data_IF_932990244747
#
_entry.id   IF_932990244747
#
_cell.length_a   1.000
_cell.length_b   1.000
_cell.length_c   1.000
_cell.angle_alpha   90.00
_cell.angle_beta   90.00
_cell.angle_gamma   90.00
#
_symmetry.space_group_name_H-M   'P 1'
#
loop_
_entity.id
_entity.type
_entity.pdbx_description
1 polymer ?
#
# COMPACT_ATOMS: atom_id res chain seq x y z
N UNK A 1 -11.52 -1.84 8.51
CA UNK A 1 -11.08 -1.00 8.08
C UNK A 1 -11.26 -1.01 6.66
N UNK A 2 -11.52 -0.88 5.43
CA UNK A 2 -11.58 -1.51 4.36
C UNK A 2 -10.63 -0.64 3.52
N UNK A 3 -9.37 -0.90 2.92
CA UNK A 3 -8.28 -0.40 1.56
C UNK A 3 -8.45 -1.21 0.58
N UNK A 4 -9.04 0.52 -0.25
CA UNK A 4 -9.21 -0.17 -2.39
C UNK A 4 -7.55 -0.31 -2.67
N UNK A 5 -7.64 -0.95 -3.56
CA UNK A 5 -6.17 -0.95 -4.03
C UNK A 5 -6.32 -1.18 -5.42
N UNK A 6 -5.83 -0.63 -6.55
CA UNK A 6 -5.01 0.26 -7.73
C UNK A 6 -3.96 0.19 -8.32
N UNK A 7 -3.96 -0.15 -9.67
CA UNK A 7 -2.36 0.36 -10.20
C UNK A 7 -2.48 0.26 -11.41
N UNK A 8 -1.47 0.77 -12.16
CA UNK A 8 -1.33 0.50 -13.66
C UNK A 8 -3.03 0.91 -14.04
N UNK A 9 -3.21 2.06 -14.04
CA UNK A 9 -4.40 2.49 -14.56
C UNK A 9 -4.58 3.07 -15.94
N UNK A 10 -3.43 3.88 -16.74
CA UNK A 10 -3.19 3.73 -17.47
C UNK A 10 -4.00 5.06 -18.41
N UNK A 11 -4.84 5.76 -17.49
CA UNK A 11 -5.56 6.93 -18.15
C UNK A 11 -4.26 7.93 -18.97
N UNK A 12 -4.24 7.90 -20.47
CA UNK A 12 -3.59 8.89 -21.55
C UNK A 12 -5.03 9.08 -21.66
N UNK A 13 -5.28 10.42 -21.69
CA UNK A 13 -6.02 11.11 -22.65
C UNK A 13 -6.35 12.67 -21.34
N UNK A 14 -5.44 13.19 -20.47
CA UNK A 14 -5.61 14.37 -19.88
C UNK A 14 -7.84 14.76 -19.42
N UNK A 15 -8.06 13.31 -18.49
CA UNK A 15 -9.57 13.36 -18.36
C UNK A 15 -10.42 13.18 -19.48
N UNK A 16 -9.81 12.82 -20.39
CA UNK A 16 -10.81 12.24 -21.48
C UNK A 16 -11.47 10.87 -21.20
N UNK A 17 -10.81 10.01 -21.05
CA UNK A 17 -11.06 8.82 -20.49
C UNK A 17 -11.14 8.65 -18.83
N UNK A 18 -11.83 8.72 -18.83
CA UNK A 18 -11.89 8.01 -17.02
C UNK A 18 -11.88 6.69 -16.31
N UNK A 19 -11.65 6.47 -15.29
CA UNK A 19 -11.64 4.90 -14.94
C UNK A 19 -12.95 4.63 -14.95
N UNK A 20 -13.06 3.12 -15.58
CA UNK A 20 -14.33 2.20 -15.36
C UNK A 20 -15.78 2.86 -13.60
N UNK A 21 -16.53 3.44 -13.81
CA UNK A 21 -17.36 3.55 -12.98
C UNK A 21 -17.46 2.44 -11.91
N UNK A 22 -17.43 1.41 -12.17
CA UNK A 22 -17.77 0.21 -11.43
C UNK A 22 -16.43 -0.21 -10.69
N UNK A 23 -15.03 0.39 -10.94
CA UNK A 23 -14.41 0.10 -10.18
C UNK A 23 -14.78 1.56 -8.77
N UNK A 24 -14.66 2.11 -9.01
CA UNK A 24 -15.42 3.30 -7.58
C UNK A 24 -16.22 2.84 -7.04
N UNK A 25 -17.75 2.62 -8.02
CA UNK A 25 -18.97 1.77 -7.33
C UNK A 25 -18.27 0.09 -6.25
N UNK A 26 -17.45 0.06 -6.62
CA UNK A 26 -16.97 -1.48 -5.86
C UNK A 26 -16.62 -0.90 -4.92
N UNK A 27 -15.41 0.17 -4.50
CA UNK A 27 -15.03 0.92 -3.93
C UNK A 27 -15.71 1.53 -2.55
N UNK A 28 -17.22 2.01 -3.14
CA UNK A 28 -18.13 2.44 -2.42
C UNK A 28 -19.11 1.48 -1.75
N UNK A 29 -19.44 0.38 -2.24
CA UNK A 29 -20.25 -0.49 -1.67
C UNK A 29 -19.34 -1.31 -1.03
N UNK A 30 -18.33 -1.44 -1.12
CA UNK A 30 -16.87 -2.12 0.33
C UNK A 30 -16.56 -1.19 1.43
N UNK A 31 -17.71 -0.46 1.12
CA UNK A 31 -17.08 0.61 2.49
C UNK A 31 -15.45 1.14 2.46
N UNK A 32 -15.10 1.42 1.26
CA UNK A 32 -13.49 1.67 1.75
C UNK A 32 -12.94 2.90 2.02
N UNK A 33 -12.77 3.22 3.24
CA UNK A 33 -11.81 4.12 4.16
C UNK A 33 -10.32 4.43 3.41
N UNK A 34 -9.76 3.92 2.67
CA UNK A 34 -8.62 4.50 1.91
C UNK A 34 -8.36 3.92 0.67
N UNK A 35 -8.13 4.72 -0.21
CA UNK A 35 -7.71 3.88 -1.47
C UNK A 35 -6.04 4.33 -1.46
N UNK A 36 -5.40 3.23 -2.19
CA UNK A 36 -3.92 3.34 -2.70
C UNK A 36 -3.92 3.00 -4.10
N UNK A 37 -3.00 3.59 -4.72
CA UNK A 37 -2.48 3.40 -5.93
C UNK A 37 -1.09 3.13 -6.16
N UNK A 38 -0.35 2.16 -6.66
CA UNK A 38 0.88 1.77 -6.94
C UNK A 38 1.54 1.97 -8.54
N UNK A 39 1.10 3.39 -8.74
CA UNK A 39 1.70 4.15 -9.90
C UNK A 39 1.16 3.97 -11.38
N UNK A 40 2.04 4.19 -12.33
CA UNK A 40 1.15 4.57 -13.58
C UNK A 40 -0.49 5.34 -13.49
N UNK A 41 -0.55 6.26 -13.28
CA UNK A 41 -2.07 6.50 -13.10
C UNK A 41 -1.80 7.37 -14.66
N UNK A 42 -0.95 8.39 -14.99
CA UNK A 42 -0.85 8.89 -15.92
C UNK A 42 -1.46 10.70 -16.12
N UNK A 43 -2.67 10.54 -15.38
CA UNK A 43 -3.09 11.60 -15.61
C UNK A 43 -3.86 12.04 -14.06
N UNK A 44 -3.69 13.27 -13.56
CA UNK A 44 -4.13 13.42 -11.86
C UNK A 44 -5.10 13.59 -11.70
N UNK A 45 -5.91 13.77 -13.01
CA UNK A 45 -7.66 12.98 -12.84
C UNK A 45 -8.02 12.39 -12.18
N UNK A 46 -6.99 11.06 -11.97
CA UNK A 46 -7.53 9.75 -11.34
C UNK A 46 -7.33 10.06 -10.30
N UNK A 47 -6.56 10.65 -9.56
CA UNK A 47 -6.69 11.16 -8.42
C UNK A 47 -7.90 11.07 -7.72
N UNK A 48 -8.53 12.85 -8.24
CA UNK A 48 -9.38 13.09 -8.09
C UNK A 48 -10.69 12.31 -8.15
N UNK A 49 -10.87 11.05 -9.04
CA UNK A 49 -11.89 10.82 -9.38
C UNK A 49 -12.24 9.60 -7.88
N UNK A 50 -10.79 8.38 -7.88
CA UNK A 50 -10.40 8.01 -6.45
C UNK A 50 -10.77 8.88 -5.33
N UNK A 51 -10.17 9.98 -4.73
CA UNK A 51 -10.08 11.05 -3.55
C UNK A 51 -12.03 11.06 -3.48
N UNK A 52 -12.63 11.02 -4.61
CA UNK A 52 -14.10 11.33 -4.62
C UNK A 52 -14.93 10.45 -3.71
N UNK A 53 -14.40 9.22 -3.44
CA UNK A 53 -14.96 7.84 -2.58
C UNK A 53 -13.87 7.92 -1.15
N UNK A 54 -12.68 8.06 -1.42
CA UNK A 54 -11.75 7.85 -0.03
C UNK A 54 -10.31 9.03 -0.36
N UNK A 55 -9.91 8.93 0.99
CA UNK A 55 -7.91 9.45 0.78
C UNK A 55 -7.45 8.33 0.22
N UNK A 56 -6.58 9.03 -1.03
CA UNK A 56 -5.74 8.72 -1.60
C UNK A 56 -4.41 8.54 -0.98
N UNK A 57 -3.55 7.25 -1.19
CA UNK A 57 -2.33 7.32 -1.24
C UNK A 57 -1.63 6.63 -2.42
N UNK A 58 -0.86 7.40 -3.25
CA UNK A 58 0.06 7.21 -4.30
C UNK A 58 1.29 7.05 -4.32
N UNK A 59 1.97 6.45 -5.02
CA UNK A 59 3.22 6.57 -5.32
C UNK A 59 3.39 6.98 -7.29
N UNK A 60 4.37 7.40 -7.52
CA UNK A 60 4.34 7.14 -8.94
C UNK A 60 5.35 6.15 -9.75
N UNK A 61 4.93 6.01 -10.85
CA UNK A 61 5.35 4.87 -11.70
C UNK A 61 6.44 5.88 -12.79
N UNK A 62 6.59 4.57 -13.98
CA UNK A 62 7.31 5.41 -15.10
C UNK A 62 6.59 5.85 -16.26
N UNK A 63 5.56 6.05 -16.52
CA UNK A 63 4.54 6.12 -17.28
C UNK A 63 4.05 7.45 -17.22
N UNK A 64 3.89 8.01 -15.36
CA UNK A 64 3.86 9.03 -15.25
C UNK A 64 4.08 10.36 -15.53
N UNK A 65 2.96 11.61 -16.02
CA UNK A 65 4.13 13.03 -16.14
C UNK A 65 4.63 13.21 -15.26
N UNK A 66 5.25 14.46 -15.53
CA UNK A 66 6.37 15.00 -14.72
C UNK A 66 6.27 15.68 -13.63
N UNK A 67 5.08 16.15 -13.98
CA UNK A 67 4.21 16.88 -12.57
C UNK A 67 3.97 15.49 -11.39
N UNK A 68 3.76 14.49 -11.80
CA UNK A 68 2.67 13.56 -10.74
C UNK A 68 4.30 12.95 -10.04
N UNK A 69 5.53 12.92 -11.53
CA UNK A 69 6.65 12.17 -10.66
C UNK A 69 7.25 13.24 -9.36
N UNK A 70 6.91 14.97 -9.62
CA UNK A 70 7.24 15.82 -8.69
C UNK A 70 6.78 16.03 -7.44
N UNK A 71 5.53 14.78 -7.63
CA UNK A 71 4.69 15.23 -6.05
C UNK A 71 4.34 14.09 -5.27
N UNK A 72 4.47 12.79 -5.93
CA UNK A 72 4.26 11.50 -6.13
C UNK A 72 5.57 11.00 -5.13
N UNK A 73 5.65 10.87 -3.95
CA UNK A 73 7.19 9.60 -3.97
C UNK A 73 7.49 8.06 -4.48
N UNK A 74 8.53 8.16 -5.05
CA UNK A 74 8.51 6.74 -5.86
C UNK A 74 8.44 5.37 -4.98
N UNK A 75 8.43 5.51 -3.53
CA UNK A 75 8.08 4.34 -2.67
C UNK A 75 7.67 5.35 -1.22
N UNK A 76 6.70 4.79 -0.66
CA UNK A 76 6.14 5.16 0.39
C UNK A 76 5.77 3.70 1.51
N UNK A 77 5.85 4.29 3.07
CA UNK A 77 5.64 3.85 4.18
C UNK A 77 4.18 4.46 4.56
N UNK A 78 3.48 3.48 5.17
CA UNK A 78 2.21 3.74 6.08
C UNK A 78 1.81 2.22 6.82
N UNK A 79 1.28 3.01 7.78
CA UNK A 79 0.45 2.15 8.94
C UNK A 79 -0.61 1.81 8.64
N UNK A 80 -1.31 0.62 8.59
CA UNK A 80 -2.41 -0.07 9.27
C UNK A 80 -2.72 -0.11 10.04
N UNK A 81 -3.52 0.02 11.14
CA UNK A 81 -3.09 -0.33 12.96
C UNK A 81 -2.48 -0.69 13.29
N UNK A 82 -1.48 -1.98 13.69
CA UNK A 82 -0.42 -2.14 14.13
C UNK A 82 0.46 -2.63 13.10
N UNK A 83 -0.29 -2.94 11.77
CA UNK A 83 0.90 -3.41 10.35
C UNK A 83 1.63 -2.04 9.96
N UNK A 84 2.85 -2.66 9.10
CA UNK A 84 3.27 -1.46 8.27
C UNK A 84 3.55 -2.07 6.95
N UNK A 85 2.94 -1.10 6.05
CA UNK A 85 2.69 -1.50 4.88
C UNK A 85 3.52 -0.61 3.99
N UNK A 86 3.94 -0.76 2.76
CA UNK A 86 5.00 -0.15 1.63
C UNK A 86 4.46 -0.21 0.00
N UNK A 87 4.21 0.61 -0.04
CA UNK A 87 3.66 1.12 -1.55
C UNK A 87 4.86 1.43 -2.58
N UNK A 88 5.41 0.80 -4.13
CA UNK A 88 6.05 0.83 -4.75
C UNK A 88 5.80 0.51 -6.14
N UNK A 89 5.94 1.47 -7.28
CA UNK A 89 5.30 0.70 -8.65
C UNK A 89 6.42 -0.43 -8.82
N UNK A 90 7.48 -0.43 -9.10
CA UNK A 90 8.43 -1.18 -9.37
C UNK A 90 9.40 -1.06 -10.52
N UNK A 91 9.33 -0.11 -11.10
CA UNK A 91 10.11 -0.16 -12.31
C UNK A 91 11.78 0.03 -12.42
N UNK A 92 12.46 -0.09 -11.04
CA UNK A 92 13.90 0.26 -10.91
C UNK A 92 14.82 -0.60 -11.69
N UNK A 93 14.46 -1.15 -12.76
CA UNK A 93 15.57 -1.76 -13.67
C UNK A 93 15.94 -3.41 -13.25
N UNK A 94 14.76 -3.96 -12.82
CA UNK A 94 14.97 -5.15 -12.20
C UNK A 94 13.07 -5.80 -12.63
N UNK A 95 12.65 -6.90 -12.48
CA UNK A 95 11.33 -7.30 -12.46
C UNK A 95 10.38 -6.54 -11.39
N UNK A 96 9.42 -6.57 -11.79
CA UNK A 96 8.47 -5.65 -10.54
C UNK A 96 8.39 -6.20 -9.55
N UNK A 97 8.09 -7.83 -9.52
CA UNK A 97 8.39 -8.84 -7.98
C UNK A 97 10.18 -8.23 -7.26
N UNK A 98 10.78 -8.51 -8.26
CA UNK A 98 12.18 -8.55 -7.60
C UNK A 98 12.34 -7.43 -7.03
N UNK A 99 11.97 -5.96 -7.54
CA UNK A 99 11.82 -4.46 -6.86
C UNK A 99 10.76 -4.82 -5.29
N UNK A 100 9.54 -5.45 -5.60
CA UNK A 100 8.65 -5.66 -4.36
C UNK A 100 9.51 -6.33 -3.07
N UNK A 101 9.95 -7.43 -3.79
CA UNK A 101 10.53 -8.53 -2.67
C UNK A 101 11.89 -7.84 -1.90
N UNK A 102 12.55 -6.79 -2.07
CA UNK A 102 13.36 -5.57 -1.71
C UNK A 102 12.94 -5.15 -0.20
N UNK A 103 11.79 -5.02 -0.20
CA UNK A 103 11.53 -4.94 0.85
C UNK A 103 10.78 -5.73 2.06
N UNK A 104 10.46 -7.05 1.52
CA UNK A 104 10.53 -8.74 2.28
C UNK A 104 11.38 -8.41 3.37
N UNK A 105 10.61 -8.44 4.72
CA UNK A 105 10.78 -8.75 6.02
C UNK A 105 10.60 -7.08 7.00
N UNK A 106 10.61 -6.26 5.94
CA UNK A 106 10.56 -4.86 6.84
C UNK A 106 9.53 -4.58 6.28
N UNK A 107 8.68 -4.48 6.28
CA UNK A 107 6.82 -4.67 6.01
C UNK A 107 6.03 -6.18 6.53
N UNK A 108 4.74 -5.80 6.94
CA UNK A 108 3.75 -6.76 6.77
C UNK A 108 3.45 -7.10 5.13
N UNK A 109 3.10 -5.75 4.66
CA UNK A 109 2.58 -5.71 3.14
C UNK A 109 3.62 -5.16 2.26
N UNK A 110 3.53 -5.19 0.92
CA UNK A 110 4.02 -4.99 0.27
C UNK A 110 3.37 -4.77 -0.99
N UNK A 111 2.71 -3.60 -1.56
CA UNK A 111 1.96 -3.20 -2.85
C UNK A 111 2.72 -2.74 -4.16
N UNK A 112 2.56 -3.43 -4.98
CA UNK A 112 3.26 -3.07 -6.15
C UNK A 112 2.34 -3.53 -7.79
N UNK A 113 2.83 -2.76 -8.59
CA UNK A 113 2.49 -2.72 -10.22
C UNK A 113 3.53 -2.66 -11.29
N UNK A 114 3.49 -2.08 -11.91
CA UNK A 114 4.59 -2.46 -13.25
C UNK A 114 4.25 -3.40 -13.93
N UNK A 115 3.85 -4.81 -13.69
CA UNK A 115 3.59 -6.15 -14.47
C UNK A 115 2.09 -6.35 -14.93
N UNK A 116 1.15 -5.51 -14.20
CA UNK A 116 -0.26 -5.44 -14.75
C UNK A 116 -0.44 -7.29 -14.82
N UNK A 117 0.17 -7.99 -13.83
CA UNK A 117 -0.02 -9.17 -13.59
C UNK A 117 -0.42 -9.63 -12.21
N UNK A 118 -2.36 -9.56 -11.65
CA UNK A 118 -1.90 -9.61 -10.60
C UNK A 118 -2.00 -10.62 -10.11
N UNK A 119 -1.33 -10.90 -8.61
CA UNK A 119 -0.94 -12.00 -7.50
C UNK A 119 -0.88 -11.38 -6.27
N UNK A 120 -0.80 -12.75 -5.75
CA UNK A 120 -0.61 -12.27 -3.74
C UNK A 120 0.05 -13.30 -4.02
N UNK A 121 1.28 -13.26 -3.22
CA UNK A 121 2.43 -13.94 -2.29
C UNK A 121 2.82 -13.87 -1.47
N UNK A 122 3.05 -14.95 -0.49
CA UNK A 122 3.82 -14.91 0.85
C UNK A 122 5.42 -14.86 0.26
N UNK A 123 6.50 -13.97 1.19
CA UNK A 123 7.76 -13.80 0.95
C UNK A 123 8.28 -13.79 2.60
N UNK A 124 8.90 -14.98 3.39
CA UNK A 124 8.51 -15.28 4.62
C UNK A 124 7.91 -14.46 5.16
N UNK A 125 7.64 -13.48 5.92
CA UNK A 125 6.65 -12.66 6.83
C UNK A 125 5.91 -11.64 6.38
N UNK A 126 6.14 -11.57 5.42
CA UNK A 126 5.45 -10.32 3.94
C UNK A 126 5.08 -10.93 3.01
N UNK A 127 3.56 -9.93 2.92
CA UNK A 127 3.32 -10.28 1.98
C UNK A 127 2.98 -9.71 0.64
N UNK A 128 3.43 -10.27 -0.64
CA UNK A 128 3.44 -9.24 -1.65
C UNK A 128 2.16 -9.30 -2.57
N UNK A 129 1.87 -8.00 -2.87
CA UNK A 129 0.57 -8.27 -3.56
C UNK A 129 0.37 -6.83 -4.48
N UNK A 130 -0.09 -7.52 -5.80
CA UNK A 130 -0.17 -6.86 -7.23
C UNK A 130 -1.62 -6.91 -7.24
N UNK A 131 -2.33 -5.75 -7.45
CA UNK A 131 -3.73 -5.73 -7.93
C UNK A 131 -3.88 -6.05 -9.75
N UNK A 132 -2.71 -5.78 -10.70
CA UNK A 132 -2.95 -5.60 -11.48
C UNK A 132 -3.15 -4.54 -12.90
N UNK A 133 -4.44 -4.62 -13.31
CA UNK A 133 -4.53 -3.38 -13.69
C UNK A 133 -5.99 -2.96 -13.99
N UNK A 134 -6.79 -2.29 -13.72
CA UNK A 134 -8.27 -2.29 -14.36
C UNK A 134 -8.68 -1.90 -15.44
N UNK A 135 -7.58 -1.78 -16.46
CA UNK A 135 -8.03 -0.94 -17.35
C UNK A 135 -7.03 -1.54 -18.88
N UNK A 136 -5.84 -1.77 -18.38
CA UNK A 136 -4.71 -2.53 -18.95
C UNK A 136 -3.96 -4.04 -18.46
N UNK A 137 -4.99 -5.14 -18.78
CA UNK A 137 -4.45 -6.43 -18.62
C UNK A 137 -3.11 -6.77 -19.24
N UNK A 138 -2.60 -6.11 -20.30
CA UNK A 138 -1.62 -6.59 -20.63
C UNK A 138 -1.87 -7.81 -22.18
N UNK A 139 -1.23 -8.86 -21.84
CA UNK A 139 -1.79 -10.28 -22.22
C UNK A 139 -2.06 -11.26 -21.09
N UNK A 140 -2.37 -10.67 -19.76
CA UNK A 140 -3.25 -11.77 -18.93
C UNK A 140 -4.68 -11.22 -19.61
N UNK A 141 -5.11 -13.04 -18.89
CA UNK A 141 -6.51 -13.36 -19.14
C UNK A 141 -7.92 -12.17 -18.43
N UNK A 142 -7.53 -11.74 -17.09
CA UNK A 142 -8.03 -10.98 -16.71
C UNK A 142 -7.72 -9.58 -15.95
N UNK A 143 -8.59 -8.16 -16.19
CA UNK A 143 -8.09 -6.86 -15.27
C UNK A 143 -8.07 -7.57 -13.59
N UNK A 144 -7.36 -6.64 -12.94
CA UNK A 144 -7.96 -6.42 -11.15
C UNK A 144 -7.48 -5.66 -10.90
N UNK A 145 -8.12 -5.41 -9.93
CA UNK A 145 -8.01 -4.54 -8.58
C UNK A 145 -7.92 -5.82 -7.16
N UNK A 146 -7.65 -4.60 -5.98
CA UNK A 146 -7.93 -5.25 -4.89
C UNK A 146 -8.41 -4.52 -3.43
N UNK A 147 -8.89 -5.39 -2.65
CA UNK A 147 -9.48 -5.21 -0.99
C UNK A 147 -8.49 -5.45 -0.08
N UNK A 148 -7.90 -4.49 0.71
CA UNK A 148 -7.37 -5.61 1.95
C UNK A 148 -8.11 -4.49 3.23
N UNK A 149 -8.86 -5.91 3.55
CA UNK A 149 -9.26 -5.44 4.84
C UNK A 149 -8.65 -5.35 6.20
N UNK A 150 -8.58 -4.73 7.25
CA UNK A 150 -7.76 -4.34 8.14
C UNK A 150 -8.26 -4.20 9.56
N UNK A 151 -8.18 -5.13 10.52
CA UNK A 151 -8.23 -5.43 11.93
C UNK A 151 -7.60 -4.66 13.00
N UNK A 152 -7.57 -4.97 13.97
CA UNK A 152 -6.92 -4.64 14.66
C UNK A 152 -5.85 -5.97 15.02
N UNK A 153 -5.93 -6.87 14.96
CA UNK A 153 -5.24 -8.35 14.78
C UNK A 153 -4.92 -8.92 13.52
N UNK A 154 -5.70 -8.51 12.68
CA UNK A 154 -5.05 -9.26 11.22
C UNK A 154 -5.25 -8.32 10.06
N UNK A 155 -4.72 -8.48 8.99
CA UNK A 155 -4.67 -7.93 7.89
C UNK A 155 -5.49 -9.03 6.48
N UNK A 156 -5.82 -8.86 5.73
CA UNK A 156 -6.35 -9.72 4.72
C UNK A 156 -6.73 -9.27 3.45
N UNK A 157 -5.84 -9.34 2.34
CA UNK A 157 -5.28 -8.69 1.35
C UNK A 157 -6.35 -9.88 0.12
N UNK A 158 -7.17 -9.28 -0.89
CA UNK A 158 -7.97 -10.14 -1.61
C UNK A 158 -8.11 -9.76 -2.98
N UNK A 159 -7.88 -10.12 -4.00
CA UNK A 159 -7.80 -9.85 -5.43
C UNK A 159 -8.78 -10.07 -6.44
N UNK A 160 -9.94 -9.22 -6.98
CA UNK A 160 -11.06 -8.89 -7.36
C UNK A 160 -10.44 -9.23 -9.06
N UNK A 161 -10.76 -10.24 -9.78
CA UNK A 161 -10.49 -10.34 -11.02
C UNK A 161 -11.56 -10.47 -12.47
N UNK A 162 -11.74 -9.71 -13.11
CA UNK A 162 -12.48 -9.49 -14.22
C UNK A 162 -12.39 -9.54 -15.45
N UNK A 163 -13.08 -9.45 -16.14
CA UNK A 163 -12.96 -9.92 -17.84
C UNK A 163 -13.66 -8.51 -18.65
N UNK A 164 -14.74 -8.20 -17.44
CA UNK A 164 -15.17 -6.59 -18.13
C UNK A 164 -15.39 -6.02 -16.76
N UNK A 165 -15.06 -4.95 -17.02
CA UNK A 165 -15.80 -4.15 -15.51
C UNK A 165 -17.02 -3.86 -15.02
N UNK A 166 -17.68 -4.51 -15.91
CA UNK A 166 -19.38 -4.87 -16.05
C UNK A 166 -19.70 -5.91 -14.38
N UNK A 167 -18.88 -6.72 -14.74
CA UNK A 167 -18.91 -7.86 -13.93
C UNK A 167 -18.80 -7.50 -12.26
N UNK A 168 -18.01 -6.47 -12.04
CA UNK A 168 -17.60 -5.62 -10.61
C UNK A 168 -18.79 -5.57 -9.82
N UNK A 169 -19.91 -5.03 -10.55
CA UNK A 169 -21.11 -4.80 -10.10
C UNK A 169 -22.01 -6.68 -9.11
N UNK A 170 -21.20 -7.40 -9.91
CA UNK A 170 -22.27 -8.87 -9.38
C UNK A 170 -21.39 -9.37 -8.49
N UNK A 171 -20.00 -8.84 -8.32
CA UNK A 171 -18.85 -9.73 -7.19
C UNK A 171 -19.47 -9.37 -5.76
N UNK A 172 -19.61 -10.36 -5.08
CA UNK A 172 -20.40 -10.57 -3.69
C UNK A 172 -18.71 -9.85 -3.26
N UNK A 173 -18.90 -8.63 -1.99
CA UNK A 173 -18.13 -8.27 -1.70
C UNK A 173 -18.14 -8.88 -0.43
N UNK A 174 -18.87 -9.24 0.32
CA UNK A 174 -19.17 -9.83 1.72
C UNK A 174 -17.40 -10.36 2.17
N UNK A 175 -17.39 -10.00 3.65
CA UNK A 175 -15.81 -10.39 4.17
C UNK A 175 -16.12 -12.09 3.98
N UNK A 176 -14.87 -12.39 3.39
CA UNK A 176 -14.98 -14.15 3.12
C UNK A 176 -14.62 -14.58 5.09
N UNK A 177 -15.07 -14.97 5.62
CA UNK A 177 -14.80 -15.54 7.08
C UNK A 177 -13.56 -16.44 7.18
N UNK A 178 -12.96 -15.66 8.10
CA UNK A 178 -11.51 -16.75 7.99
C UNK A 178 -11.23 -17.61 8.57
N UNK A 179 -10.79 -18.55 7.80
CA UNK A 179 -10.74 -19.88 8.69
C UNK A 179 -8.68 -19.81 9.16
N UNK A 180 -9.00 -19.97 10.32
CA UNK A 180 -8.02 -19.81 11.56
C UNK A 180 -7.23 -21.28 11.20
N UNK A 181 -6.30 -21.46 10.41
CA UNK A 181 -5.41 -22.49 10.27
C UNK A 181 -4.25 -21.92 11.29
N UNK A 182 -5.46 -23.05 12.61
CA UNK A 182 -3.99 -22.27 13.80
C UNK A 182 -3.25 -23.80 13.64
N UNK A 183 -1.86 -23.44 13.37
CA UNK A 183 -1.11 -24.66 13.11
C UNK A 183 -0.28 -23.76 14.69
N UNK A 184 -1.06 -24.45 16.18
CA UNK A 184 -0.07 -24.06 17.43
C UNK A 184 -0.48 -25.78 17.58
N UNK A 185 0.80 -26.49 17.48
CA UNK A 185 1.47 -27.20 18.00
C UNK A 185 1.36 -27.03 19.45
N UNK A 186 0.40 -27.63 20.34
CA UNK A 186 0.64 -27.61 21.97
C UNK A 186 1.68 -28.80 22.55
N UNK A 187 2.94 -28.30 22.28
CA UNK A 187 3.59 -29.34 22.92
C UNK A 187 3.53 -29.51 24.22
N UNK A 188 2.57 -30.08 25.29
CA UNK A 188 2.43 -30.42 26.08
C UNK A 188 3.64 -31.05 26.64
N UNK A 189 4.28 -30.90 28.10
CA UNK A 189 5.07 -30.79 28.67
C UNK A 189 5.19 -32.91 28.73
N UNK A 190 6.96 -33.16 28.82
CA UNK A 190 7.26 -34.36 29.69
C UNK A 190 8.36 -33.63 30.73
N UNK A 191 7.98 -33.42 31.57
CA UNK A 191 8.62 -33.57 33.13
C UNK A 191 9.54 -34.75 33.88
N UNK A 192 10.61 -34.45 33.75
CA UNK A 192 11.68 -35.66 34.31
C UNK A 192 12.40 -35.45 34.80
N UNK A 193 13.20 -34.81 36.23
CA UNK A 193 14.36 -34.96 37.30
C UNK A 193 15.50 -35.02 36.23
N UNK A 194 16.60 -35.12 36.60
CA UNK A 194 17.52 -34.93 37.85
C UNK A 194 18.95 -33.94 38.37
N UNK A 195 19.08 -33.64 39.42
CA UNK A 195 20.12 -33.57 39.75
C UNK A 195 21.54 -32.67 39.06
N UNK A 196 21.33 -31.15 39.67
CA UNK A 196 23.30 -30.83 40.65
C UNK A 196 24.42 -30.52 39.69
N UNK A 197 25.44 -29.68 39.67
CA UNK A 197 26.00 -29.15 40.46
C UNK A 197 27.45 -28.03 39.57
N UNK A 198 27.02 -26.68 40.59
CA UNK A 198 28.36 -26.17 40.89
C UNK A 198 28.79 -25.26 39.91
N UNK A 199 28.71 -23.89 39.79
CA UNK A 199 29.42 -22.56 40.03
C UNK A 199 30.78 -22.26 39.16
N UNK A 200 31.04 -21.05 39.28
CA UNK A 200 30.45 -20.03 38.86
C UNK A 200 31.56 -19.10 37.55
N UNK A 201 31.54 -18.62 36.89
CA UNK A 201 32.34 -17.13 36.49
C UNK A 201 31.22 -15.94 35.17
N UNK A 202 31.26 -15.26 36.01
CA UNK A 202 31.91 -13.78 35.02
C UNK A 202 30.49 -12.97 34.26
N UNK A 203 30.37 -11.65 35.13
CA UNK A 203 29.02 -11.28 34.34
C UNK A 203 29.57 -9.48 34.45
N UNK A 204 30.29 -9.11 33.06
CA UNK A 204 31.04 -7.50 33.32
C UNK A 204 29.21 -6.81 32.85
N UNK A 205 29.16 -5.91 33.73
CA UNK A 205 28.11 -4.96 32.97
C UNK A 205 28.66 -4.06 31.93
N UNK A 206 27.18 -4.06 30.84
CA UNK A 206 27.27 -2.67 30.38
C UNK A 206 25.85 -2.55 30.51
N UNK A 207 25.57 -1.17 30.37
CA UNK A 207 24.24 -0.44 30.32
C UNK A 207 23.70 -0.01 29.29
N UNK A 208 22.17 0.32 29.02
CA UNK A 208 21.20 0.40 28.35
C UNK A 208 21.17 1.75 28.19
N UNK A 209 21.42 2.48 27.17
CA UNK A 209 20.58 3.20 26.38
C UNK A 209 19.64 2.60 24.91
N UNK A 210 18.97 3.16 24.51
CA UNK A 210 17.84 4.59 24.85
C UNK A 210 17.17 4.81 23.86
N UNK A 211 15.92 4.48 24.34
CA UNK A 211 14.95 4.95 22.91
C UNK A 211 14.71 6.05 22.38
N UNK A 212 15.01 6.53 21.44
CA UNK A 212 15.10 7.99 20.66
C UNK A 212 13.88 8.13 19.83
N UNK A 213 12.43 8.92 20.39
CA UNK A 213 11.72 9.21 19.60
C UNK A 213 11.34 10.03 18.77
N UNK A 214 10.53 9.98 17.65
CA UNK A 214 10.04 11.25 16.57
C UNK A 214 10.30 12.70 17.32
N UNK A 215 10.70 13.77 16.48
CA UNK A 215 10.03 15.15 16.46
C UNK A 215 10.03 15.38 15.29
N UNK A 216 8.50 15.70 15.33
CA UNK A 216 8.15 16.62 14.20
C UNK A 216 7.49 17.86 14.71
N UNK A 217 8.04 18.90 13.98
CA UNK A 217 7.76 20.10 14.98
C UNK A 217 8.75 21.16 13.65
N UNK A 218 7.81 22.15 13.36
CA UNK A 218 7.99 23.70 13.01
C UNK A 218 7.26 24.10 11.70
N UNK A 219 5.66 24.28 11.37
CA UNK A 219 5.30 25.19 11.04
C UNK A 219 5.85 26.82 11.32
N UNK A 220 6.21 27.29 9.91
CA UNK A 220 6.17 28.95 10.25
C UNK A 220 5.13 30.05 9.92
N UNK A 221 4.18 30.30 9.76
CA UNK A 221 3.16 31.20 9.62
C UNK A 221 3.49 32.66 8.79
N UNK A 222 3.27 33.15 8.39
CA UNK A 222 3.41 34.43 7.56
C UNK A 222 3.62 35.54 8.98
N UNK A 223 4.03 36.36 8.29
CA UNK A 223 3.28 37.96 8.43
C UNK A 223 4.48 38.71 7.57
N UNK A 224 4.35 39.89 6.57
CA UNK A 224 3.28 40.99 6.46
C UNK A 224 4.22 42.27 6.80
N UNK A 225 4.36 43.48 6.01
CA UNK A 225 4.68 45.04 5.86
C UNK A 225 5.58 45.00 4.89
N UNK A 226 5.85 45.79 4.68
CA UNK A 226 4.90 47.48 3.81
C UNK A 226 5.27 47.59 2.61
N UNK A 227 4.12 47.97 1.75
CA UNK A 227 4.46 49.23 0.63
C UNK A 227 4.86 50.60 1.26
N UNK A 228 5.35 51.44 0.97
CA UNK A 228 4.75 52.24 -0.22
C UNK A 228 5.97 52.91 -1.55
N UNK A 229 5.47 52.93 -2.65
CA UNK A 229 5.39 54.07 -3.54
C UNK A 229 6.33 54.59 -4.65
N UNK A 230 6.33 54.55 -5.53
CA UNK A 230 5.92 56.01 -6.72
C UNK A 230 5.94 55.64 -8.19
N UNK A 231 4.77 56.13 -8.33
CA UNK A 231 4.19 55.87 -10.09
C UNK A 231 4.67 57.09 -10.93
N UNK A 232 3.93 57.60 -12.21
CA UNK A 232 3.88 56.98 -12.90
C UNK A 232 3.98 57.61 -14.21
N UNK A 233 4.20 57.19 -15.76
CA UNK A 233 4.40 57.35 -16.77
C UNK A 233 4.43 56.83 -17.82
N UNK A 234 2.80 56.51 -18.42
CA UNK A 234 2.68 56.13 -20.20
C UNK A 234 2.91 55.34 -20.34
#
# INVERSE_FOLDING_TARGET
>A
MTIGVVSDTHMYERGRRQLPIEVLEVFERAGVGLIVHAGDLNDRTVLSELEAIAPVLAVHGNNDTPDLLDQLPAVMRFGAGRFTFVLVHGHQGRTARAVARTFAGSADLVIYGHSHIPKIERVADTILFNPGSPTDRRWGPHFGIGLIRVTAEQFQPELLLFADPRHLTAIDIAPTPYTVHGSRQEDTAATSSTETRSDPRDASELPAAGSDAIAAGGARRHAAGDDPASGPGV
#
